data_IF_578271191164
#
_entry.id   IF_578271191164
#
_cell.length_a   1.000
_cell.length_b   1.000
_cell.length_c   1.000
_cell.angle_alpha   90.00
_cell.angle_beta   90.00
_cell.angle_gamma   90.00
#
_symmetry.space_group_name_H-M   'P 1'
#
loop_
_entity.id
_entity.type
_entity.pdbx_description
1 polymer ?
#
# COMPACT_ATOMS: atom_id res chain seq x y z
N UNK A 1 -8.00 -12.60 -16.71
CA UNK A 1 -8.89 -11.07 -17.11
C UNK A 1 -8.06 -10.28 -16.23
N UNK A 2 -7.92 -8.90 -15.92
CA UNK A 2 -7.26 -8.11 -15.54
C UNK A 2 -8.63 -7.78 -14.45
N UNK A 3 -8.83 -7.88 -13.21
CA UNK A 3 -9.89 -7.02 -12.56
C UNK A 3 -9.39 -5.62 -12.07
N UNK A 4 -10.16 -4.34 -12.19
CA UNK A 4 -10.13 -3.39 -12.05
C UNK A 4 -10.70 -2.64 -10.25
N UNK A 5 -10.12 -2.72 -9.76
CA UNK A 5 -10.94 -2.14 -7.98
C UNK A 5 -11.38 -0.98 -8.14
N UNK A 6 -10.91 -0.27 -9.23
CA UNK A 6 -11.80 1.25 -9.69
C UNK A 6 -11.36 1.43 -10.89
N UNK A 7 -12.11 2.72 -11.11
CA UNK A 7 -12.71 3.34 -11.96
C UNK A 7 -11.97 4.73 -13.02
N UNK A 8 -11.56 4.84 -13.89
CA UNK A 8 -10.80 6.08 -14.35
C UNK A 8 -11.68 7.50 -13.65
N UNK A 9 -13.53 7.09 -13.77
CA UNK A 9 -14.41 8.27 -13.71
C UNK A 9 -13.87 8.51 -12.15
N UNK A 10 -14.11 7.25 -11.38
CA UNK A 10 -14.29 7.36 -10.11
C UNK A 10 -12.36 8.35 -9.53
N UNK A 11 -11.31 8.22 -10.23
CA UNK A 11 -9.95 8.96 -10.23
C UNK A 11 -10.57 10.48 -10.30
N UNK A 12 -10.83 10.48 -11.40
CA UNK A 12 -11.28 11.64 -12.14
C UNK A 12 -12.40 12.99 -10.92
N UNK A 13 -12.99 12.03 -9.98
CA UNK A 13 -13.76 12.59 -9.67
C UNK A 13 -13.55 12.65 -7.97
N UNK A 14 -12.19 12.01 -7.60
CA UNK A 14 -11.92 11.79 -6.16
C UNK A 14 -10.88 12.66 -6.26
N UNK A 15 -9.92 13.08 -7.73
CA UNK A 15 -8.30 13.81 -7.33
C UNK A 15 -8.49 15.01 -8.01
N UNK A 16 -7.90 15.90 -8.06
CA UNK A 16 -7.56 16.79 -8.72
C UNK A 16 -7.54 16.66 -9.98
N UNK A 17 -7.61 15.52 -10.86
CA UNK A 17 -7.65 15.22 -12.75
C UNK A 17 -8.72 15.74 -13.23
N UNK A 18 -8.04 16.28 -14.45
CA UNK A 18 -9.65 16.87 -14.92
C UNK A 18 -10.52 16.13 -15.87
N UNK A 19 -11.22 16.57 -16.32
CA UNK A 19 -12.49 15.66 -16.43
C UNK A 19 -12.31 15.07 -18.21
N UNK A 20 -11.79 16.18 -18.70
CA UNK A 20 -11.00 16.12 -20.25
C UNK A 20 -9.70 14.86 -20.52
N UNK A 21 -8.94 14.21 -18.93
CA UNK A 21 -8.23 13.04 -19.47
C UNK A 21 -8.65 12.05 -20.14
N UNK A 22 -8.05 11.71 -20.79
CA UNK A 22 -8.82 10.40 -21.32
C UNK A 22 -8.30 9.46 -20.83
N UNK A 23 -9.51 8.54 -19.92
CA UNK A 23 -9.60 7.02 -19.60
C UNK A 23 -8.44 6.43 -19.87
N UNK A 24 -7.96 6.10 -21.63
CA UNK A 24 -7.08 5.10 -22.11
C UNK A 24 -5.50 5.20 -21.48
N UNK A 25 -5.72 6.68 -20.89
CA UNK A 25 -4.20 7.04 -20.05
C UNK A 25 -4.14 6.77 -18.65
N UNK A 26 -5.55 6.26 -18.15
CA UNK A 26 -5.25 6.15 -16.60
C UNK A 26 -5.39 4.78 -16.78
N UNK A 27 -6.14 3.78 -17.06
CA UNK A 27 -6.89 2.37 -16.98
C UNK A 27 -5.52 1.19 -16.58
N UNK A 28 -4.26 1.45 -17.17
CA UNK A 28 -2.92 1.05 -17.00
C UNK A 28 -2.39 1.14 -16.02
N UNK A 29 -2.36 2.34 -15.67
CA UNK A 29 -1.93 2.93 -13.81
C UNK A 29 -2.80 3.00 -12.94
N UNK A 30 -3.83 2.22 -13.27
CA UNK A 30 -4.74 1.85 -12.08
C UNK A 30 -4.52 0.25 -12.20
N UNK A 31 -3.89 -0.39 -12.92
CA UNK A 31 -3.81 -2.06 -12.51
C UNK A 31 -2.34 -2.36 -12.22
N UNK A 32 -0.92 -1.18 -12.72
CA UNK A 32 0.02 -0.74 -11.75
C UNK A 32 0.11 -0.73 -10.80
N UNK A 33 -0.41 0.59 -10.28
CA UNK A 33 -1.06 1.15 -8.97
C UNK A 33 -1.33 -0.01 -7.95
N UNK A 34 -2.51 -1.65 -8.42
CA UNK A 34 -2.93 -2.57 -7.75
C UNK A 34 -1.71 -3.34 -7.67
N UNK A 35 -0.86 -3.53 -8.64
CA UNK A 35 -0.02 -4.51 -8.26
C UNK A 35 1.60 -4.01 -7.50
N UNK A 36 1.53 -2.17 -7.58
CA UNK A 36 3.01 -2.09 -7.15
C UNK A 36 2.88 -1.35 -5.87
N UNK A 37 1.46 -1.05 -5.21
CA UNK A 37 1.25 -0.21 -4.38
C UNK A 37 0.20 -1.33 -3.42
N UNK A 38 -0.86 -1.37 -3.69
CA UNK A 38 -1.69 -2.28 -2.95
C UNK A 38 -1.66 -3.34 -2.57
N UNK A 39 -0.72 -3.99 -3.62
CA UNK A 39 -0.60 -5.74 -2.98
C UNK A 39 0.85 -5.52 -1.96
N UNK A 40 1.37 -4.53 -2.21
CA UNK A 40 2.73 -4.82 -0.82
C UNK A 40 2.08 -4.42 0.15
N UNK A 41 0.91 -3.37 0.09
CA UNK A 41 0.31 -2.95 1.61
C UNK A 41 -0.16 -3.89 1.93
N UNK A 42 -1.11 -4.67 1.64
CA UNK A 42 -2.09 -6.18 2.17
C UNK A 42 -1.14 -7.11 2.38
N UNK A 43 -0.40 -7.48 1.24
CA UNK A 43 0.06 -8.84 0.96
C UNK A 43 -0.80 -9.49 0.22
N UNK A 44 0.20 -10.34 -0.92
CA UNK A 44 -0.50 -11.55 -1.76
C UNK A 44 -1.67 -12.05 -1.26
N UNK A 45 -1.77 -12.55 0.11
CA UNK A 45 -3.30 -13.11 0.95
C UNK A 45 -4.54 -12.37 0.56
N UNK A 46 -4.14 -11.59 0.99
CA UNK A 46 -5.41 -9.91 1.44
C UNK A 46 -5.76 -9.70 0.10
N UNK A 47 -4.72 -9.37 -0.86
CA UNK A 47 -4.91 -8.31 -1.80
C UNK A 47 -5.74 -9.91 -2.92
N UNK A 48 -5.02 -11.25 -3.35
CA UNK A 48 -6.36 -12.03 -4.08
C UNK A 48 -7.44 -12.14 -3.24
N UNK A 49 -7.85 -12.63 -2.06
CA UNK A 49 -9.19 -12.44 -1.28
C UNK A 49 -9.61 -11.19 -2.03
N UNK A 50 -9.42 -9.80 -1.38
CA UNK A 50 -10.26 -8.64 -2.01
C UNK A 50 -10.44 -8.97 -3.44
N UNK A 51 -9.56 -9.07 -4.34
CA UNK A 51 -9.92 -9.40 -6.05
C UNK A 51 -10.65 -10.21 -6.25
N UNK A 52 -10.58 -11.36 -5.42
CA UNK A 52 -12.22 -12.54 -5.66
C UNK A 52 -13.22 -11.99 -5.38
N UNK A 53 -13.34 -11.37 -4.02
CA UNK A 53 -14.70 -11.46 -3.24
C UNK A 53 -15.39 -9.64 -4.18
N UNK A 54 -14.31 -8.95 -4.55
CA UNK A 54 -14.96 -8.00 -5.38
C UNK A 54 -15.78 -8.51 -6.54
N UNK A 55 -14.40 -9.51 -7.54
CA UNK A 55 -15.46 -10.20 -8.72
C UNK A 55 -16.58 -10.85 -8.32
N UNK A 56 -17.11 -11.59 -7.63
CA UNK A 56 -17.79 -12.33 -6.74
C UNK A 56 -19.36 -11.33 -6.39
N UNK A 57 -18.96 -10.46 -6.11
CA UNK A 57 -19.88 -9.10 -5.71
C UNK A 57 -20.13 -9.35 -3.87
N UNK A 58 -18.97 -10.10 -3.35
CA UNK A 58 -19.61 -10.78 -2.13
C UNK A 58 -18.73 -9.64 -0.74
N UNK A 59 -17.90 -8.56 -1.11
CA UNK A 59 -17.30 -7.84 -0.07
C UNK A 59 -18.51 -7.39 0.87
N UNK A 60 -18.26 -7.57 2.05
CA UNK A 60 -18.98 -7.44 3.29
C UNK A 60 -18.30 -6.96 4.54
N UNK A 61 -19.10 -6.84 5.05
CA UNK A 61 -18.68 -6.05 6.44
C UNK A 61 -16.92 -5.42 6.86
N UNK A 62 -16.34 -6.23 7.42
CA UNK A 62 -15.06 -5.28 7.57
C UNK A 62 -14.15 -4.81 6.44
N UNK A 63 -14.30 -6.06 5.23
CA UNK A 63 -13.58 -5.87 4.08
C UNK A 63 -14.29 -4.89 2.67
N UNK A 64 -15.53 -5.10 3.31
CA UNK A 64 -16.20 -3.85 2.66
C UNK A 64 -16.04 -2.35 3.00
N UNK A 65 -16.06 -2.34 4.60
CA UNK A 65 -15.30 -0.88 5.37
C UNK A 65 -13.78 -0.83 4.58
N UNK A 66 -13.40 -1.74 4.82
CA UNK A 66 -11.79 -1.62 3.98
C UNK A 66 -11.26 -1.10 2.97
N UNK A 67 -12.34 -1.23 2.13
CA UNK A 67 -12.35 -1.59 0.53
C UNK A 67 -13.02 -0.26 0.11
N UNK A 68 -14.04 0.04 0.68
CA UNK A 68 -14.51 1.58 0.39
C UNK A 68 -14.07 2.91 1.31
N UNK A 69 -13.69 2.88 2.36
CA UNK A 69 -12.79 4.33 3.30
C UNK A 69 -11.35 4.46 3.35
N UNK A 70 -10.77 3.04 2.68
CA UNK A 70 -9.61 2.81 2.68
C UNK A 70 -8.86 2.15 1.64
N UNK A 71 -9.18 1.48 1.27
CA UNK A 71 -8.39 0.53 -0.68
C UNK A 71 -8.51 1.80 -1.58
N UNK A 72 -9.79 2.28 -1.57
CA UNK A 72 -9.86 2.81 -2.99
C UNK A 72 -9.28 4.32 -2.75
N UNK A 73 -9.21 5.02 -1.57
CA UNK A 73 -8.68 6.11 -1.24
C UNK A 73 -7.09 5.96 -1.70
N UNK A 74 -6.32 4.95 -1.07
CA UNK A 74 -5.21 5.10 -1.65
C UNK A 74 -5.01 5.05 -3.14
N UNK A 75 -5.89 3.93 -3.59
CA UNK A 75 -5.89 3.79 -5.06
C UNK A 75 -5.97 5.00 -5.77
N UNK A 76 -6.79 6.01 -5.98
CA UNK A 76 -7.31 7.00 -6.21
C UNK A 76 -5.93 7.64 -6.10
N UNK A 77 -4.81 8.23 -5.11
CA UNK A 77 -4.74 9.42 -4.93
C UNK A 77 -3.23 8.55 -5.69
N UNK A 78 -2.90 7.15 -5.19
CA UNK A 78 -1.51 6.71 -5.97
C UNK A 78 -1.70 6.42 -7.39
N UNK A 79 -2.91 6.67 -8.35
CA UNK A 79 -2.91 6.59 -9.40
C UNK A 79 -2.48 8.25 -10.13
N UNK A 80 -3.45 9.11 -9.14
CA UNK A 80 -2.95 9.98 -9.84
C UNK A 80 -1.77 10.72 -9.16
N UNK A 81 -0.90 10.39 -8.52
CA UNK A 81 0.58 10.44 -8.55
C UNK A 81 1.25 10.03 -9.39
N UNK A 82 0.91 8.84 -10.10
CA UNK A 82 1.54 7.78 -10.94
C UNK A 82 1.39 8.74 -12.38
N UNK A 83 -0.14 9.25 -12.29
CA UNK A 83 -0.24 9.53 -13.39
C UNK A 83 0.54 10.90 -13.94
N UNK A 84 0.75 12.14 -12.83
CA UNK A 84 1.42 13.51 -13.08
C UNK A 84 2.81 13.05 -13.03
N UNK A 85 3.55 12.00 -13.12
CA UNK A 85 4.35 11.59 -13.59
C UNK A 85 5.06 11.19 -14.90
N UNK A 86 3.97 10.26 -15.86
CA UNK A 86 3.89 9.82 -16.95
C UNK A 86 3.37 10.69 -17.28
N UNK A 87 1.98 11.46 -17.56
CA UNK A 87 1.40 12.44 -18.43
C UNK A 87 2.27 13.58 -19.34
N UNK A 88 3.59 14.25 -18.55
CA UNK A 88 4.28 15.21 -19.10
C UNK A 88 5.44 14.18 -20.46
N UNK A 89 5.72 13.34 -20.24
CA UNK A 89 6.51 12.73 -21.51
C UNK A 89 5.66 11.55 -22.43
N UNK A 90 5.96 11.63 -23.40
CA UNK A 90 5.14 10.88 -24.79
C UNK A 90 6.35 9.88 -24.88
N UNK A 91 6.49 8.64 -25.23
CA UNK A 91 7.09 7.78 -25.89
C UNK A 91 6.80 7.61 -27.33
N UNK A 92 6.81 7.41 -28.22
CA UNK A 92 6.51 6.97 -30.17
C UNK A 92 7.76 7.04 -30.89
N UNK A 93 7.46 6.35 -31.32
CA UNK A 93 8.41 5.45 -32.71
C UNK A 93 9.39 6.30 -33.19
N UNK A 94 9.82 7.30 -32.94
CA UNK A 94 10.78 8.19 -33.10
C UNK A 94 11.72 8.79 -31.80
N UNK A 95 11.07 8.73 -30.45
CA UNK A 95 11.91 8.50 -29.68
C UNK A 95 10.67 9.00 -28.23
N UNK A 96 11.35 9.97 -27.28
CA UNK A 96 10.58 10.30 -25.95
C UNK A 96 10.40 12.16 -26.16
N UNK A 97 9.21 12.51 -26.10
CA UNK A 97 8.84 13.84 -26.26
C UNK A 97 8.07 14.22 -24.79
N UNK A 98 8.31 15.61 -25.00
CA UNK A 98 7.77 16.52 -23.73
C UNK A 98 6.44 16.87 -24.66
N UNK A 99 4.89 16.71 -23.95
CA UNK A 99 3.65 17.44 -24.07
C UNK A 99 3.55 18.21 -23.92
N UNK A 100 3.60 19.01 -25.01
CA UNK A 100 3.67 20.58 -24.76
C UNK A 100 2.11 20.91 -25.92
N UNK A 101 0.99 21.08 -25.38
CA UNK A 101 0.05 21.82 -25.71
C UNK A 101 0.14 23.06 -26.67
N UNK A 102 -0.54 22.68 -27.66
CA UNK A 102 -0.71 23.68 -28.69
C UNK A 102 -0.84 25.20 -28.10
N UNK A 103 -1.84 25.70 -27.34
CA UNK A 103 -2.36 27.03 -26.66
C UNK A 103 -1.96 26.98 -25.36
N UNK A 104 -1.16 26.42 -24.49
CA UNK A 104 -0.72 26.61 -23.17
C UNK A 104 0.87 26.23 -22.99
N UNK A 105 1.54 26.81 -22.35
CA UNK A 105 2.53 26.88 -22.51
C UNK A 105 2.93 25.70 -20.90
N UNK A 106 3.67 24.72 -21.30
CA UNK A 106 4.33 23.30 -20.66
C UNK A 106 4.55 24.04 -19.00
N UNK A 107 4.48 23.00 -18.08
CA UNK A 107 4.03 23.76 -16.54
C UNK A 107 6.14 23.52 -16.54
N UNK A 108 6.80 24.65 -15.69
CA UNK A 108 7.90 24.24 -15.24
C UNK A 108 8.02 23.22 -14.70
N UNK A 109 9.37 22.15 -14.94
CA UNK A 109 9.58 21.15 -14.37
C UNK A 109 10.37 21.11 -13.39
N UNK A 110 10.46 22.25 -12.68
CA UNK A 110 10.53 22.20 -10.62
C UNK A 110 8.83 22.19 -10.22
N UNK A 111 7.44 23.06 -10.93
CA UNK A 111 6.57 23.08 -10.74
C UNK A 111 5.92 21.61 -10.61
N UNK A 112 5.98 20.67 -12.05
CA UNK A 112 5.55 19.39 -11.79
C UNK A 112 5.75 18.64 -11.07
N UNK A 113 7.51 18.96 -10.71
CA UNK A 113 8.15 17.51 -9.41
C UNK A 113 7.00 18.15 -8.12
N UNK A 114 7.14 19.33 -7.99
CA UNK A 114 6.39 19.79 -6.52
C UNK A 114 5.01 19.34 -6.70
N UNK A 115 4.13 19.39 -7.72
CA UNK A 115 2.91 19.18 -8.13
C UNK A 115 3.04 17.38 -7.31
N UNK A 116 3.62 16.75 -8.13
CA UNK A 116 4.06 15.14 -7.95
C UNK A 116 4.30 14.50 -6.88
N UNK A 117 5.39 15.29 -6.02
CA UNK A 117 5.77 15.24 -4.94
C UNK A 117 4.58 15.08 -3.74
N UNK A 118 3.87 16.31 -3.89
CA UNK A 118 2.85 16.47 -2.96
C UNK A 118 1.77 15.59 -3.11
N UNK A 119 1.42 14.96 -4.54
CA UNK A 119 0.61 13.94 -4.80
C UNK A 119 0.93 12.34 -4.46
N UNK A 120 1.92 12.39 -4.32
CA UNK A 120 2.57 11.11 -3.43
C UNK A 120 2.80 11.19 -2.18
N UNK A 121 2.96 12.18 -1.18
CA UNK A 121 2.80 12.52 0.05
C UNK A 121 1.31 12.65 0.63
N UNK A 122 0.50 12.57 -0.63
CA UNK A 122 -0.98 12.60 0.26
C UNK A 122 -1.22 10.73 -0.21
N UNK A 123 -0.90 10.24 -1.32
CA UNK A 123 -0.73 8.70 -1.53
C UNK A 123 -0.51 8.43 -0.03
N UNK A 124 0.96 8.47 0.23
CA UNK A 124 1.49 7.74 1.51
C UNK A 124 0.63 7.98 2.50
N UNK A 125 -0.11 9.52 2.76
CA UNK A 125 -0.85 9.79 4.17
C UNK A 125 -2.07 8.27 4.29
N UNK A 126 -2.33 7.98 2.94
CA UNK A 126 -3.63 7.04 2.91
C UNK A 126 -3.36 5.83 2.94
N UNK A 127 -2.04 5.34 2.71
CA UNK A 127 -1.26 4.09 2.80
C UNK A 127 -1.04 3.96 4.03
N UNK A 128 -0.62 5.02 4.80
CA UNK A 128 -0.41 5.30 6.24
C UNK A 128 -1.58 4.83 7.09
N UNK A 129 -2.77 5.17 6.57
CA UNK A 129 -4.02 4.88 7.27
C UNK A 129 -4.63 3.63 7.03
N UNK A 130 -4.23 3.07 6.07
CA UNK A 130 -4.67 2.11 6.01
C UNK A 130 -3.60 0.97 6.43
N UNK A 131 -2.60 1.23 6.58
CA UNK A 131 -1.95 0.37 7.13
C UNK A 131 -2.41 0.21 9.01
N UNK A 132 -2.20 1.48 9.47
CA UNK A 132 -2.90 1.56 10.55
C UNK A 132 -4.19 0.71 10.74
N UNK A 133 -5.03 0.78 9.73
CA UNK A 133 -6.75 0.11 10.29
C UNK A 133 -6.16 -1.33 10.27
N UNK A 134 -5.51 -2.30 9.23
CA UNK A 134 -4.99 -3.30 9.11
C UNK A 134 -4.40 -3.62 10.41
N UNK A 135 -3.73 -2.81 11.04
CA UNK A 135 -2.68 -3.35 12.51
C UNK A 135 -4.57 -3.25 13.47
N UNK A 136 -5.36 -2.59 13.27
CA UNK A 136 -6.63 -2.10 14.35
C UNK A 136 -7.88 -3.37 14.52
N UNK A 137 -7.64 -3.99 13.16
CA UNK A 137 -8.36 -5.02 12.76
C UNK A 137 -8.21 -6.28 12.76
N UNK A 138 -9.01 -7.30 13.04
CA UNK A 138 -8.36 -8.99 13.21
C UNK A 138 -8.84 -9.53 11.62
N UNK A 139 -7.67 -8.86 10.93
CA UNK A 139 -8.06 -9.68 9.67
C UNK A 139 -7.10 -10.65 9.55
N UNK A 140 -7.70 -12.21 8.94
CA UNK A 140 -7.07 -13.73 9.42
C UNK A 140 -5.89 -13.78 8.15
N UNK A 141 -6.11 -12.92 6.73
CA UNK A 141 -5.11 -12.89 5.66
C UNK A 141 -4.45 -11.88 5.90
N UNK A 142 -4.46 -10.80 6.36
CA UNK A 142 -3.47 -10.00 6.73
C UNK A 142 -2.49 -10.60 7.93
N UNK A 143 -1.72 -11.70 7.49
CA UNK A 143 -0.55 -12.01 8.27
C UNK A 143 0.97 -11.98 8.10
N UNK A 144 1.45 -11.01 8.87
CA UNK A 144 2.76 -11.06 9.22
C UNK A 144 3.72 -12.49 9.20
N UNK A 145 3.13 -13.50 9.38
CA UNK A 145 4.04 -14.58 10.08
C UNK A 145 4.70 -15.24 8.52
N UNK A 146 5.68 -16.37 8.82
CA UNK A 146 6.23 -17.02 8.17
C UNK A 146 5.40 -17.55 6.92
N UNK A 147 4.36 -17.56 6.51
CA UNK A 147 3.49 -18.22 5.70
C UNK A 147 4.31 -18.06 4.08
N UNK A 148 4.93 -19.44 3.82
CA UNK A 148 5.67 -19.42 2.58
C UNK A 148 5.10 -19.77 1.37
N UNK A 149 3.72 -19.69 1.26
CA UNK A 149 2.80 -20.02 0.48
C UNK A 149 2.40 -19.01 -0.24
N UNK A 150 2.89 -17.72 -0.17
CA UNK A 150 2.63 -16.54 -1.03
C UNK A 150 3.94 -15.72 -0.95
N UNK A 151 3.89 -15.24 -2.08
CA UNK A 151 4.70 -14.62 -2.89
C UNK A 151 5.53 -13.02 -1.98
N UNK A 152 4.51 -12.03 -1.92
CA UNK A 152 4.42 -11.38 -1.21
C UNK A 152 3.80 -10.55 0.43
N UNK A 153 4.40 -10.89 1.27
CA UNK A 153 4.52 -10.47 2.70
C UNK A 153 3.78 -8.71 2.27
N UNK A 154 2.95 -8.87 3.58
CA UNK A 154 2.77 -7.15 4.14
C UNK A 154 3.65 -6.69 4.57
N UNK A 155 3.92 -5.34 4.34
CA UNK A 155 5.19 -4.72 4.31
C UNK A 155 4.61 -4.12 5.71
N UNK A 156 5.66 -4.46 6.67
CA UNK A 156 5.22 -4.01 8.03
C UNK A 156 6.37 -3.00 8.27
N UNK A 157 5.50 -1.83 9.00
CA UNK A 157 6.80 -0.72 8.92
C UNK A 157 6.87 -0.86 10.81
N UNK A 158 7.85 -1.83 10.90
CA UNK A 158 8.29 -1.56 11.99
C UNK A 158 8.85 -0.11 12.25
N UNK A 159 8.43 0.72 12.87
CA UNK A 159 9.12 1.98 13.18
C UNK A 159 10.47 1.59 14.13
N UNK A 160 11.50 0.99 13.07
CA UNK A 160 12.88 0.66 13.46
C UNK A 160 13.54 2.32 13.86
N UNK A 161 13.52 2.80 14.69
CA UNK A 161 13.94 4.32 15.62
C UNK A 161 15.34 3.28 15.67
N UNK A 162 16.48 4.22 14.64
CA UNK A 162 17.78 3.34 14.50
C UNK A 162 18.33 2.34 14.37
N UNK A 163 17.86 1.45 13.35
CA UNK A 163 18.22 0.21 13.17
C UNK A 163 18.22 -0.65 14.63
N UNK A 164 17.38 -0.35 16.16
CA UNK A 164 17.14 -1.16 17.01
C UNK A 164 16.03 -1.85 16.90
N UNK A 165 15.95 -3.27 17.06
CA UNK A 165 14.83 -3.76 17.02
C UNK A 165 14.64 -4.39 18.42
N UNK A 166 13.47 -2.91 18.90
CA UNK A 166 12.92 -3.68 20.41
C UNK A 166 11.68 -4.87 20.00
N UNK A 167 12.48 -5.81 19.84
CA UNK A 167 11.36 -6.88 20.16
C UNK A 167 10.32 -6.81 21.10
N UNK A 168 9.07 -7.25 20.54
CA UNK A 168 8.03 -7.29 22.39
C UNK A 168 8.46 -7.81 23.21
N UNK A 169 8.99 -7.85 23.77
CA UNK A 169 9.62 -8.73 24.95
C UNK A 169 8.56 -9.43 25.72
N UNK A 170 8.54 -10.85 25.19
CA UNK A 170 7.84 -12.14 26.02
C UNK A 170 8.58 -11.92 27.05
N UNK A 171 7.96 -11.29 28.25
CA UNK A 171 8.10 -11.61 29.59
C UNK A 171 8.59 -13.24 29.70
N UNK A 172 10.38 -13.11 29.43
CA UNK A 172 10.82 -14.08 30.05
C UNK A 172 11.22 -13.49 31.61
N UNK A 173 10.15 -13.66 32.33
CA UNK A 173 10.43 -13.65 34.02
C UNK A 173 11.45 -14.71 34.48
N UNK A 174 12.62 -14.46 34.63
CA UNK A 174 13.67 -15.79 35.29
C UNK A 174 12.64 -16.16 36.49
N UNK A 175 12.19 -17.63 36.52
CA UNK A 175 11.39 -18.27 37.72
C UNK A 175 12.02 -18.04 38.91
N UNK A 176 11.58 -17.55 40.21
CA UNK A 176 12.50 -17.13 41.06
C UNK A 176 12.59 -18.39 41.73
N UNK A 177 13.82 -19.13 41.50
CA UNK A 177 14.50 -20.10 42.33
C UNK A 177 14.15 -21.17 43.04
N UNK A 178 14.36 -22.53 41.73
CA UNK A 178 14.91 -23.59 42.20
C UNK A 178 15.66 -23.86 42.99
N UNK A 179 15.75 -23.82 44.27
CA UNK A 179 17.06 -23.75 45.47
C UNK A 179 17.30 -25.14 45.43
N UNK A 180 18.91 -25.48 44.60
CA UNK A 180 19.31 -26.67 44.73
C UNK A 180 19.62 -26.80 46.30
N UNK A 181 19.01 -27.85 46.91
CA UNK A 181 19.57 -28.50 47.92
C UNK A 181 20.45 -29.76 47.66
N UNK A 182 21.59 -29.21 47.75
CA UNK A 182 22.79 -29.82 47.68
C UNK A 182 23.97 -29.38 48.86
N UNK A 183 23.43 -29.64 49.93
CA UNK A 183 24.85 -29.93 50.96
C UNK A 183 24.44 -30.34 52.52
N UNK A 184 24.30 -31.81 51.98
CA UNK A 184 24.31 -32.42 53.41
C UNK A 184 24.76 -33.83 53.01
N UNK A 185 26.25 -34.44 53.18
CA UNK A 185 26.89 -35.36 53.27
C UNK A 185 28.45 -35.26 53.11
N UNK A 186 28.80 -34.82 54.27
CA UNK A 186 29.86 -34.57 54.45
C UNK A 186 30.03 -34.95 56.14
N UNK A 187 29.67 -36.27 56.90
CA UNK A 187 30.83 -35.88 58.00
C UNK A 187 30.17 -37.34 58.51
N UNK A 188 30.64 -38.56 58.67
CA UNK A 188 31.38 -39.67 59.01
C UNK A 188 31.36 -40.46 58.38
#
# INVERSE_FOLDING_TARGET
MAIYLITSQEVKTNTSLGGNVDSDNIIHLIYDTQIMVLENVLGTKLYDKIITDFNADTLADEYLTMFTDYIKPVLWHSVYAAYLRESNVIARNGGTFTNEPTNASAADLEALKYVSKNAQSKADVYIDRLERYLCDVDVPEYTQSQDNDYDIKPKFDVNTVSGWYFGRGENNRPSPGGSSSEDALLLE
#
